data_IF_924437881403
#
_entry.id   IF_924437881403
#
_cell.length_a   1.000
_cell.length_b   1.000
_cell.length_c   1.000
_cell.angle_alpha   90.00
_cell.angle_beta   90.00
_cell.angle_gamma   90.00
#
_symmetry.space_group_name_H-M   'P 1'
#
loop_
_entity.id
_entity.type
_entity.pdbx_description
1 polymer ?
#
# COMPACT_ATOMS: atom_id res chain seq x y z
N UNK A 1 -51.36 49.16 16.89
CA UNK A 1 -50.10 48.73 17.52
C UNK A 1 -49.87 47.06 17.88
N UNK A 2 -49.12 46.56 16.40
CA UNK A 2 -49.16 45.10 16.20
C UNK A 2 -47.90 44.61 16.49
N UNK A 3 -48.14 43.83 17.92
CA UNK A 3 -46.55 42.89 18.01
C UNK A 3 -46.27 41.67 17.03
N UNK A 4 -45.26 41.69 16.73
CA UNK A 4 -44.67 40.55 15.95
C UNK A 4 -44.33 38.95 16.95
N UNK A 5 -44.54 38.24 16.81
CA UNK A 5 -44.05 36.83 18.16
C UNK A 5 -42.81 36.06 16.80
N UNK A 6 -41.63 36.13 17.26
CA UNK A 6 -40.65 35.64 16.60
C UNK A 6 -40.74 34.37 17.14
N UNK A 7 -41.13 33.69 16.18
CA UNK A 7 -40.97 31.92 16.45
C UNK A 7 -39.80 31.37 15.97
N UNK A 8 -38.46 30.97 16.87
CA UNK A 8 -37.14 30.28 16.92
C UNK A 8 -37.80 28.45 16.17
N UNK A 9 -37.47 28.33 15.24
CA UNK A 9 -37.62 27.17 14.50
C UNK A 9 -36.43 26.43 15.21
N UNK A 10 -36.04 25.82 16.39
CA UNK A 10 -35.60 24.86 16.49
C UNK A 10 -35.69 23.68 15.68
N UNK A 11 -34.61 23.96 14.89
CA UNK A 11 -34.15 21.76 14.11
C UNK A 11 -33.65 21.25 14.69
N UNK A 12 -34.55 20.00 14.88
CA UNK A 12 -34.10 18.62 15.74
C UNK A 12 -33.72 18.27 14.51
N UNK A 13 -32.32 18.13 14.72
CA UNK A 13 -31.02 16.83 14.11
C UNK A 13 -31.16 15.87 14.84
N UNK A 14 -32.54 15.10 14.01
CA UNK A 14 -32.86 13.59 14.48
C UNK A 14 -31.11 12.44 14.56
N UNK A 15 -31.04 11.84 15.16
CA UNK A 15 -30.00 10.64 15.55
C UNK A 15 -29.65 10.27 14.21
N UNK A 16 -28.39 10.31 13.27
CA UNK A 16 -28.09 9.24 11.94
C UNK A 16 -28.85 8.21 12.29
N UNK A 17 -29.65 7.96 11.23
CA UNK A 17 -29.53 6.79 10.41
C UNK A 17 -28.62 6.07 9.51
N UNK A 18 -27.44 5.48 9.75
CA UNK A 18 -26.48 5.11 9.77
C UNK A 18 -27.04 4.06 8.92
N UNK A 19 -27.19 4.39 7.30
CA UNK A 19 -27.71 3.77 6.17
C UNK A 19 -26.49 2.06 6.25
N UNK A 20 -27.04 0.99 6.77
CA UNK A 20 -25.99 -0.28 6.95
C UNK A 20 -25.58 0.03 5.10
N UNK A 21 -25.95 0.02 4.36
CA UNK A 21 -25.38 -0.35 3.30
C UNK A 21 -24.00 0.00 2.93
N UNK A 22 -23.74 1.14 3.05
CA UNK A 22 -22.48 2.57 2.93
C UNK A 22 -21.13 1.81 3.89
N UNK A 23 -21.61 1.50 5.05
CA UNK A 23 -20.89 0.57 6.40
C UNK A 23 -20.17 -0.90 5.48
N UNK A 24 -21.09 -1.17 4.66
CA UNK A 24 -20.86 -2.61 4.45
C UNK A 24 -20.00 -2.64 3.09
N UNK A 25 -20.26 -1.28 2.42
CA UNK A 25 -19.48 -0.87 1.39
C UNK A 25 -18.16 -0.34 1.60
N UNK A 26 -18.17 -0.01 2.53
CA UNK A 26 -16.65 0.44 3.35
C UNK A 26 -15.84 -0.50 4.25
N UNK A 27 -16.46 -1.67 4.40
CA UNK A 27 -15.97 -2.86 4.57
C UNK A 27 -15.46 -3.32 3.73
N UNK A 28 -16.05 -3.59 2.26
CA UNK A 28 -15.79 -4.01 1.66
C UNK A 28 -14.04 -2.93 0.50
N UNK A 29 -13.70 -3.74 0.53
CA UNK A 29 -12.55 -3.73 -0.72
C UNK A 29 -11.45 -2.44 -0.40
N UNK A 30 -10.52 -2.60 0.72
CA UNK A 30 -8.90 -2.22 0.44
C UNK A 30 -8.43 -3.77 0.92
N UNK A 31 -8.60 -4.87 -0.30
CA UNK A 31 -8.36 -5.94 0.16
C UNK A 31 -6.85 -5.99 0.12
N UNK A 32 -5.53 -6.22 1.57
CA UNK A 32 -4.19 -6.29 1.69
C UNK A 32 -3.82 -6.96 0.78
N UNK A 33 -2.69 -6.34 -0.33
CA UNK A 33 -1.53 -7.45 -1.10
C UNK A 33 -0.18 -7.33 -0.65
N UNK A 34 -0.01 -8.13 -0.66
CA UNK A 34 1.51 -8.68 -0.17
C UNK A 34 2.03 -8.71 -1.65
N UNK A 35 3.02 -8.26 -2.10
CA UNK A 35 4.21 -7.98 -3.32
C UNK A 35 5.29 -8.90 -2.77
N UNK A 36 5.68 -9.79 -3.14
CA UNK A 36 7.02 -10.89 -2.83
C UNK A 36 7.59 -11.03 -4.61
N UNK A 37 8.97 -10.16 -4.73
CA UNK A 37 9.22 -9.99 -6.23
C UNK A 37 10.74 -10.81 -5.70
N UNK A 38 10.93 -12.10 -6.39
CA UNK A 38 12.87 -12.66 -6.26
C UNK A 38 13.04 -11.51 -7.92
N UNK A 39 14.14 -11.10 -7.14
CA UNK A 39 14.52 -10.23 -8.61
C UNK A 39 15.97 -11.11 -9.29
N UNK A 40 16.59 -12.03 -8.25
CA UNK A 40 17.37 -12.89 -9.04
C UNK A 40 16.83 -13.70 -9.62
N UNK A 41 15.62 -14.16 -9.73
CA UNK A 41 14.98 -15.00 -11.17
C UNK A 41 14.09 -13.78 -11.83
N UNK A 42 13.49 -13.13 -11.85
CA UNK A 42 12.90 -11.89 -12.33
C UNK A 42 12.98 -10.35 -12.36
N UNK A 43 14.88 -10.63 -12.80
CA UNK A 43 15.65 -9.28 -12.81
C UNK A 43 15.09 -8.12 -13.65
N UNK A 44 15.24 -6.83 -13.63
CA UNK A 44 15.33 -5.69 -13.90
C UNK A 44 15.53 -5.89 -15.27
N UNK A 45 15.18 -6.26 -16.29
CA UNK A 45 15.63 -5.37 -17.67
C UNK A 45 16.77 -4.05 -17.84
N UNK A 46 18.00 -4.67 -18.74
CA UNK A 46 18.97 -3.84 -18.95
C UNK A 46 17.97 -2.43 -19.43
N UNK A 47 18.61 -1.31 -18.91
CA UNK A 47 18.61 -0.25 -19.45
C UNK A 47 17.19 0.65 -18.76
N UNK A 48 16.13 -0.10 -18.28
CA UNK A 48 15.19 0.22 -17.27
C UNK A 48 15.50 0.89 -15.91
N UNK A 49 14.15 1.65 -15.30
CA UNK A 49 14.28 2.14 -13.93
C UNK A 49 13.63 1.77 -13.05
N UNK A 50 14.38 0.86 -12.16
CA UNK A 50 13.55 0.08 -10.89
C UNK A 50 12.37 0.75 -10.50
N UNK A 51 12.12 2.28 -10.00
CA UNK A 51 11.08 3.06 -9.98
C UNK A 51 9.73 3.03 -10.73
N UNK A 52 10.13 3.04 -12.16
CA UNK A 52 9.59 2.78 -12.60
C UNK A 52 8.33 1.32 -12.77
N UNK A 53 9.27 0.20 -12.51
CA UNK A 53 8.75 -1.00 -12.57
C UNK A 53 7.87 -1.02 -11.57
N UNK A 54 7.96 -0.62 -10.42
CA UNK A 54 7.90 -1.06 -8.67
C UNK A 54 6.26 0.44 -9.03
N UNK A 55 6.36 1.44 -9.98
CA UNK A 55 5.15 2.05 -10.32
C UNK A 55 4.50 1.17 -10.50
N UNK A 56 4.20 0.63 -11.96
CA UNK A 56 3.68 0.28 -12.81
C UNK A 56 3.16 -1.38 -12.08
N UNK A 57 3.61 -1.97 -10.88
CA UNK A 57 3.21 -2.98 -10.38
C UNK A 57 2.29 -2.65 -9.84
N UNK A 58 2.17 -1.72 -8.78
CA UNK A 58 1.45 -0.53 -7.94
C UNK A 58 0.30 -0.57 -8.85
N UNK A 59 0.20 0.43 -9.77
CA UNK A 59 -0.65 0.78 -10.50
C UNK A 59 -1.63 -0.33 -11.14
N UNK A 60 -1.08 -1.48 -11.19
CA UNK A 60 -2.40 -2.57 -11.89
C UNK A 60 -2.86 -3.40 -10.41
N UNK A 61 -2.37 -3.37 -9.35
CA UNK A 61 -2.33 -4.00 -8.05
C UNK A 61 -4.01 -2.65 -7.45
N UNK A 62 -3.55 -1.30 -8.05
CA UNK A 62 -4.28 -0.33 -7.14
C UNK A 62 -6.23 -0.34 -8.25
N UNK A 63 -5.73 -0.48 -9.34
CA UNK A 63 -7.06 -1.19 -10.58
C UNK A 63 -7.80 -2.29 -9.80
N UNK A 64 -7.17 -3.25 -9.54
CA UNK A 64 -8.22 -4.31 -8.81
C UNK A 64 -8.71 -4.01 -7.26
N UNK A 65 -8.91 -2.60 -6.56
CA UNK A 65 -9.22 -2.36 -5.18
C UNK A 65 -7.91 -2.89 -4.50
N UNK A 66 -6.93 -3.10 -4.95
CA UNK A 66 -5.79 -4.07 -3.71
C UNK A 66 -5.33 -2.23 -2.86
N UNK A 67 -5.08 -2.44 -1.96
CA UNK A 67 -4.13 -1.95 -0.60
C UNK A 67 -3.09 -2.22 -0.66
N UNK A 68 -1.65 -2.10 -0.75
CA UNK A 68 -0.47 -2.29 -0.49
C UNK A 68 0.07 -2.47 1.12
N UNK A 69 -0.47 -3.47 1.45
CA UNK A 69 0.08 -4.09 3.18
C UNK A 69 1.63 -4.29 3.09
N UNK A 70 2.39 -5.39 2.14
CA UNK A 70 3.78 -5.41 2.04
C UNK A 70 4.24 -5.33 0.30
N UNK A 71 5.52 -4.89 0.41
CA UNK A 71 6.33 -4.85 -0.52
C UNK A 71 7.30 -5.26 -0.38
N UNK A 72 8.19 -6.33 -0.80
CA UNK A 72 9.25 -7.62 -0.83
C UNK A 72 9.91 -7.70 -2.18
N UNK A 73 11.18 -7.49 -1.94
CA UNK A 73 12.22 -7.92 -2.75
C UNK A 73 13.15 -8.62 -2.17
N UNK A 74 13.29 -9.81 -3.04
CA UNK A 74 14.38 -10.61 -2.27
C UNK A 74 15.74 -11.01 -3.54
N UNK A 75 16.58 -10.92 -2.91
CA UNK A 75 17.97 -10.96 -3.82
C UNK A 75 19.29 -10.76 -2.68
N UNK A 76 20.28 -11.55 -3.34
CA UNK A 76 21.21 -11.15 -2.63
C UNK A 76 22.21 -9.88 -3.32
N UNK A 77 22.20 -9.06 -2.34
CA UNK A 77 22.44 -7.72 -2.17
C UNK A 77 23.79 -7.34 -2.47
N UNK A 78 24.87 -8.20 -2.48
CA UNK A 78 26.49 -8.27 -2.82
C UNK A 78 26.68 -8.51 -4.35
N UNK A 79 25.62 -9.01 -5.22
CA UNK A 79 25.31 -9.97 -6.50
C UNK A 79 24.60 -9.23 -7.47
N UNK A 80 23.99 -7.99 -6.54
CA UNK A 80 23.02 -7.16 -7.41
C UNK A 80 23.62 -6.19 -7.58
N UNK A 81 23.14 -4.97 -9.07
CA UNK A 81 23.96 -3.78 -8.76
C UNK A 81 23.22 -2.51 -8.31
N UNK A 82 24.35 -1.55 -7.72
CA UNK A 82 24.19 -1.06 -6.64
C UNK A 82 22.80 0.07 -6.70
N UNK A 83 23.27 0.61 -8.08
CA UNK A 83 22.06 1.35 -8.89
C UNK A 83 20.97 0.80 -8.67
N UNK A 84 20.31 -0.36 -8.69
CA UNK A 84 19.15 -1.37 -9.08
C UNK A 84 18.75 -1.03 -6.94
N UNK A 85 19.74 -1.79 -6.19
CA UNK A 85 19.57 -2.26 -5.27
C UNK A 85 18.94 -0.48 -4.33
N UNK A 86 19.90 0.81 -4.65
CA UNK A 86 19.34 1.88 -3.87
C UNK A 86 17.77 2.03 -4.58
N UNK A 87 17.90 2.09 -5.88
CA UNK A 87 16.46 2.70 -6.01
C UNK A 87 14.98 2.04 -5.78
N UNK A 88 15.83 0.57 -5.52
CA UNK A 88 14.46 -0.60 -4.92
C UNK A 88 14.51 0.26 -3.54
N UNK A 89 15.61 0.91 -2.48
CA UNK A 89 15.30 1.37 -1.63
C UNK A 89 14.43 2.61 -1.18
N UNK A 90 15.21 3.65 -2.40
CA UNK A 90 14.16 4.37 -2.62
C UNK A 90 12.54 4.81 -2.89
N UNK A 91 12.51 3.30 -3.08
CA UNK A 91 11.08 3.09 -3.63
C UNK A 91 9.92 2.74 -2.27
N UNK A 92 10.74 2.50 -1.73
CA UNK A 92 9.87 1.90 -0.05
C UNK A 92 8.59 3.11 0.78
N UNK A 93 7.66 2.41 1.05
CA UNK A 93 6.86 3.55 1.25
C UNK A 93 7.31 3.34 2.63
N UNK A 94 7.44 5.08 3.84
CA UNK A 94 7.97 4.99 5.22
C UNK A 94 7.00 4.15 6.19
N UNK A 95 6.16 3.51 6.02
CA UNK A 95 4.73 2.58 6.48
C UNK A 95 5.45 1.09 6.65
N UNK A 96 6.05 0.58 5.83
CA UNK A 96 6.50 -0.27 5.27
C UNK A 96 8.13 -0.48 4.95
N UNK A 97 9.04 -0.24 5.73
CA UNK A 97 10.55 0.04 5.23
C UNK A 97 11.11 -1.38 5.80
N UNK A 98 10.76 -2.60 6.03
CA UNK A 98 11.15 -3.41 5.98
C UNK A 98 12.18 -3.73 4.71
N UNK A 99 13.27 -3.25 4.62
CA UNK A 99 14.23 -3.01 3.68
C UNK A 99 14.69 -3.61 2.67
N UNK A 100 14.31 -4.14 1.65
CA UNK A 100 14.39 -4.97 0.24
C UNK A 100 15.30 -6.03 0.37
N UNK A 101 16.33 -6.05 1.56
CA UNK A 101 17.34 -6.68 1.70
C UNK A 101 17.21 -8.08 2.32
N UNK A 102 17.35 -8.96 1.76
CA UNK A 102 17.20 -10.20 3.39
C UNK A 102 18.25 -11.24 2.47
N UNK A 103 19.43 -10.95 3.04
CA UNK A 103 20.42 -11.36 2.46
C UNK A 103 20.66 -12.87 3.15
N UNK A 104 20.08 -13.75 2.39
CA UNK A 104 19.72 -15.31 1.81
C UNK A 104 21.34 -15.65 2.35
N UNK A 105 22.39 -15.32 2.43
CA UNK A 105 24.08 -15.16 2.33
C UNK A 105 24.62 -15.87 3.78
N UNK A 106 23.61 -15.79 4.66
CA UNK A 106 23.95 -15.64 6.26
C UNK A 106 23.17 -16.13 7.18
N UNK A 107 21.86 -16.99 6.70
CA UNK A 107 20.30 -17.08 7.91
C UNK A 107 20.55 -18.58 7.30
N UNK A 108 21.02 -19.92 7.77
CA UNK A 108 20.03 -20.57 7.73
C UNK A 108 19.19 -21.02 8.41
N UNK A 109 17.68 -21.22 7.80
CA UNK A 109 16.81 -21.09 7.97
C UNK A 109 17.16 -22.93 8.72
N UNK A 110 17.40 -22.80 10.32
CA UNK A 110 16.82 -23.86 11.18
C UNK A 110 15.33 -23.41 11.48
N UNK A 111 14.52 -24.69 10.65
CA UNK A 111 13.27 -25.20 10.96
C UNK A 111 13.59 -26.41 11.64
N UNK A 112 13.58 -26.10 12.81
CA UNK A 112 13.62 -27.19 14.30
C UNK A 112 12.51 -27.05 14.72
#
# INVERSE_FOLDING_TARGET
MTTQTIISHRSSSSPNVINSNAAVEQLSLSRPIGIYWDIQNCQIPVNRNPLHIVQRIREKLYKFGGKEAEFICVCDVQKEKSFIIDRLNAAQKPKYSKQFSMNFGKRRLGYT
#
